data_IF_221113906959
#
_entry.id   IF_221113906959
#
_cell.length_a   1.000
_cell.length_b   1.000
_cell.length_c   1.000
_cell.angle_alpha   90.00
_cell.angle_beta   90.00
_cell.angle_gamma   90.00
#
_symmetry.space_group_name_H-M   'P 1'
#
loop_
_entity.id
_entity.type
_entity.pdbx_description
1 polymer ?
#
# COMPACT_ATOMS: atom_id res chain seq x y z
N UNK A 1 -42.72 -8.37 13.53
CA UNK A 1 -41.70 -8.00 13.15
C UNK A 1 -40.23 -7.29 13.92
N UNK A 2 -39.53 -8.81 14.11
CA UNK A 2 -38.23 -9.27 14.73
C UNK A 2 -37.21 -9.17 14.14
N UNK A 3 -36.59 -7.61 14.16
CA UNK A 3 -35.30 -6.96 14.28
C UNK A 3 -33.78 -7.29 13.61
N UNK A 4 -34.20 -7.09 12.38
CA UNK A 4 -32.68 -7.34 11.88
C UNK A 4 -31.08 -6.32 12.26
N UNK A 5 -31.70 -6.11 13.63
CA UNK A 5 -30.14 -5.77 13.95
C UNK A 5 -29.55 -7.60 14.90
N UNK A 6 -30.51 -8.37 14.98
CA UNK A 6 -29.91 -9.46 15.65
C UNK A 6 -28.66 -10.38 14.40
N UNK A 7 -28.89 -10.31 12.74
CA UNK A 7 -28.53 -10.75 12.31
C UNK A 7 -27.32 -9.78 11.56
N UNK A 8 -26.94 -8.55 11.92
CA UNK A 8 -25.65 -8.29 11.99
C UNK A 8 -24.85 -8.43 13.31
N UNK A 9 -25.06 -9.12 14.18
CA UNK A 9 -24.23 -9.22 15.13
C UNK A 9 -23.82 -10.64 15.27
N UNK A 10 -24.46 -11.54 14.84
CA UNK A 10 -23.82 -13.05 14.34
C UNK A 10 -22.95 -12.71 12.79
N UNK A 11 -23.22 -11.98 12.17
CA UNK A 11 -22.17 -11.49 11.05
C UNK A 11 -20.65 -10.87 11.74
N UNK A 12 -21.04 -10.06 12.38
CA UNK A 12 -19.89 -9.54 13.35
C UNK A 12 -19.26 -10.68 14.05
N UNK A 13 -19.68 -11.40 14.68
CA UNK A 13 -19.24 -12.49 15.68
C UNK A 13 -18.22 -13.50 14.53
N UNK A 14 -18.83 -13.54 13.42
CA UNK A 14 -18.34 -14.65 12.80
C UNK A 14 -16.68 -14.15 12.09
N UNK A 15 -16.39 -12.80 11.90
CA UNK A 15 -15.02 -11.85 11.21
C UNK A 15 -14.45 -11.81 12.41
N UNK A 16 -14.62 -11.82 13.85
CA UNK A 16 -14.07 -11.70 15.05
C UNK A 16 -13.23 -12.81 15.40
N UNK A 17 -14.02 -13.85 15.31
CA UNK A 17 -13.11 -15.30 15.94
C UNK A 17 -11.90 -15.18 15.06
N UNK A 18 -10.96 -15.51 15.56
CA UNK A 18 -9.40 -15.80 14.82
C UNK A 18 -9.77 -17.06 14.34
N UNK A 19 -9.61 -17.68 12.71
CA UNK A 19 -9.83 -19.07 12.14
C UNK A 19 -9.28 -19.55 12.91
N UNK A 20 -9.28 -20.84 13.37
CA UNK A 20 -9.12 -21.70 14.31
C UNK A 20 -7.11 -21.88 13.29
N UNK A 21 -6.34 -22.22 14.38
CA UNK A 21 -4.61 -22.35 13.51
C UNK A 21 -4.75 -23.79 13.32
N UNK A 22 -4.86 -24.08 12.18
CA UNK A 22 -4.96 -25.59 11.51
C UNK A 22 -3.19 -25.76 11.60
N UNK A 23 -2.84 -26.75 12.52
CA UNK A 23 -1.17 -26.65 12.26
C UNK A 23 -0.33 -26.65 11.17
N UNK A 24 -1.11 -27.19 9.75
CA UNK A 24 -0.31 -26.48 8.57
C UNK A 24 -0.12 -25.05 8.18
N UNK A 25 -1.10 -24.44 8.93
CA UNK A 25 -1.07 -22.95 8.50
C UNK A 25 0.24 -22.33 10.00
N UNK A 26 0.15 -22.78 11.01
CA UNK A 26 1.52 -23.01 11.91
C UNK A 26 2.52 -23.49 11.22
N UNK A 27 2.63 -24.44 10.86
CA UNK A 27 3.82 -25.20 10.02
C UNK A 27 4.24 -23.88 9.25
N UNK A 28 3.76 -23.47 7.98
CA UNK A 28 3.85 -23.00 6.85
C UNK A 28 4.63 -21.57 7.41
N UNK A 29 3.44 -20.92 8.95
CA UNK A 29 4.11 -20.13 9.11
C UNK A 29 5.76 -20.03 9.65
N UNK A 30 6.03 -21.19 10.08
CA UNK A 30 7.16 -21.25 10.99
C UNK A 30 8.18 -21.34 9.90
N UNK A 31 7.93 -22.07 8.88
CA UNK A 31 8.71 -22.30 7.40
C UNK A 31 9.10 -21.10 6.41
N UNK A 32 8.26 -20.06 6.54
CA UNK A 32 8.29 -18.95 6.07
C UNK A 32 9.72 -17.94 6.91
N UNK A 33 10.51 -17.70 5.68
CA UNK A 33 11.82 -16.84 6.91
C UNK A 33 11.11 -16.03 7.75
N UNK A 34 11.46 -16.29 8.73
CA UNK A 34 10.92 -14.77 9.95
C UNK A 34 11.91 -13.90 9.20
N UNK A 35 11.37 -13.29 8.30
CA UNK A 35 11.97 -11.80 8.02
C UNK A 35 12.54 -11.15 8.98
N UNK A 36 13.59 -11.68 9.41
CA UNK A 36 14.30 -10.46 10.04
C UNK A 36 13.79 -9.51 10.25
N UNK A 37 12.82 -8.85 10.99
CA UNK A 37 12.92 -6.89 10.78
C UNK A 37 14.31 -6.11 10.44
N UNK A 38 14.77 -6.31 9.25
CA UNK A 38 16.04 -5.42 8.79
C UNK A 38 15.80 -4.13 9.72
N UNK A 39 16.03 -4.22 10.85
CA UNK A 39 16.09 -2.94 11.77
C UNK A 39 16.98 -2.04 10.71
N UNK A 40 16.01 -0.88 10.67
CA UNK A 40 16.00 0.20 9.70
C UNK A 40 17.17 0.98 10.42
N UNK A 41 18.28 0.23 10.61
CA UNK A 41 19.72 0.90 11.68
C UNK A 41 20.40 2.20 11.12
N UNK A 42 19.09 3.01 10.32
CA UNK A 42 18.62 4.20 9.94
C UNK A 42 18.01 4.79 10.51
N UNK A 43 18.51 6.37 11.28
CA UNK A 43 17.80 6.93 12.06
C UNK A 43 16.13 7.19 11.46
N UNK A 44 15.69 7.54 12.73
CA UNK A 44 14.12 8.02 12.15
C UNK A 44 13.72 9.11 11.58
N UNK A 45 14.87 10.05 11.51
CA UNK A 45 14.82 11.47 11.14
C UNK A 45 14.68 10.81 9.54
N UNK A 46 15.69 10.30 9.12
CA UNK A 46 16.39 9.66 7.92
C UNK A 46 15.20 9.05 7.38
N UNK A 47 14.21 8.28 8.17
CA UNK A 47 13.68 7.40 7.16
C UNK A 47 12.19 8.65 7.16
N UNK A 48 11.75 9.53 8.10
CA UNK A 48 10.43 10.34 7.32
C UNK A 48 11.08 11.34 6.70
N UNK A 49 12.57 11.50 6.40
CA UNK A 49 12.78 12.48 5.37
C UNK A 49 13.01 11.81 3.81
N UNK A 50 13.10 10.64 3.94
CA UNK A 50 12.83 9.22 2.71
C UNK A 50 11.98 9.59 2.30
N UNK A 51 10.80 8.98 3.43
CA UNK A 51 9.28 9.02 3.20
C UNK A 51 8.73 10.09 2.61
N UNK A 52 8.88 11.42 2.80
CA UNK A 52 8.54 12.80 2.74
C UNK A 52 9.29 13.32 0.97
N UNK A 53 10.90 12.48 0.90
CA UNK A 53 10.89 12.46 -0.56
C UNK A 53 10.37 11.89 -1.80
N UNK A 54 9.87 10.61 -1.08
CA UNK A 54 9.22 10.08 -2.13
C UNK A 54 7.92 10.32 -2.48
N UNK A 55 7.19 11.34 -1.75
CA UNK A 55 5.81 11.43 -1.91
C UNK A 55 5.82 12.87 -2.88
N UNK A 56 7.07 13.47 -2.63
CA UNK A 56 7.65 14.89 -3.42
C UNK A 56 7.73 13.81 -4.99
N UNK A 57 8.92 13.35 -5.08
CA UNK A 57 9.24 12.58 -6.35
C UNK A 57 7.76 11.97 -6.75
N UNK A 58 7.39 11.65 -6.45
CA UNK A 58 5.68 10.30 -6.80
C UNK A 58 4.96 11.70 -7.99
N UNK A 59 5.21 13.22 -6.97
CA UNK A 59 3.82 14.01 -7.27
C UNK A 59 5.00 14.87 -8.53
N UNK A 60 6.04 15.30 -8.71
CA UNK A 60 6.84 15.47 -9.69
C UNK A 60 6.59 14.41 -11.00
N UNK A 61 6.95 13.58 -10.99
CA UNK A 61 6.72 12.63 -11.89
C UNK A 61 4.80 12.61 -12.60
N UNK A 62 3.86 12.62 -11.31
CA UNK A 62 3.20 12.83 -11.74
C UNK A 62 2.34 14.12 -12.50
N UNK A 63 2.97 15.52 -12.39
CA UNK A 63 2.91 16.69 -12.91
C UNK A 63 3.94 16.63 -14.26
N UNK A 64 4.91 15.51 -14.90
CA UNK A 64 5.62 15.61 -15.38
C UNK A 64 4.73 14.36 -16.71
N UNK A 65 3.57 13.69 -16.18
CA UNK A 65 2.86 12.98 -16.71
C UNK A 65 3.42 11.95 -17.54
N UNK A 66 4.46 11.45 -16.37
CA UNK A 66 5.50 10.31 -16.56
C UNK A 66 4.78 9.18 -15.28
N UNK A 67 3.10 9.08 -16.13
CA UNK A 67 2.35 8.29 -15.28
C UNK A 67 2.93 6.78 -14.47
N UNK A 68 3.57 6.03 -15.32
CA UNK A 68 4.20 4.92 -14.83
C UNK A 68 5.27 4.29 -13.90
N UNK A 69 5.86 5.74 -13.94
CA UNK A 69 7.38 6.22 -12.58
C UNK A 69 6.52 6.72 -11.73
N UNK A 70 5.54 8.03 -11.81
CA UNK A 70 4.51 8.40 -10.36
C UNK A 70 3.48 6.91 -10.09
N UNK A 71 3.41 6.37 -10.68
CA UNK A 71 2.58 5.19 -9.96
C UNK A 71 3.39 3.91 -9.17
N UNK A 72 4.77 4.16 -9.79
CA UNK A 72 5.82 3.15 -8.68
C UNK A 72 6.17 3.65 -7.53
N UNK A 73 6.09 5.17 -7.40
CA UNK A 73 6.92 6.10 -6.54
C UNK A 73 5.86 6.20 -5.22
N UNK A 74 4.44 6.29 -5.69
CA UNK A 74 3.25 6.19 -5.34
C UNK A 74 2.75 5.03 -4.15
N UNK A 75 3.28 3.75 -4.81
CA UNK A 75 2.99 2.25 -4.42
C UNK A 75 4.17 2.26 -3.09
N UNK A 76 5.52 2.81 -3.51
CA UNK A 76 6.53 2.89 -2.69
C UNK A 76 6.32 3.55 -1.12
N UNK A 77 6.00 4.91 -1.73
CA UNK A 77 5.57 5.67 -0.76
C UNK A 77 4.20 4.40 0.56
N UNK A 78 3.14 4.65 -0.08
CA UNK A 78 2.33 3.36 0.41
C UNK A 78 2.95 2.69 1.38
N UNK A 79 3.71 1.85 1.08
CA UNK A 79 4.09 0.58 1.54
C UNK A 79 5.62 1.27 2.58
N UNK A 80 5.99 1.98 2.42
CA UNK A 80 6.96 3.00 3.07
C UNK A 80 6.19 3.55 4.18
N UNK A 81 4.86 3.72 4.33
CA UNK A 81 4.50 4.74 5.36
C UNK A 81 3.36 3.85 6.03
N UNK A 82 2.58 2.86 5.20
CA UNK A 82 1.81 1.81 6.46
C UNK A 82 2.86 0.50 6.72
N UNK A 83 3.53 -0.02 5.99
CA UNK A 83 4.69 -1.24 6.47
C UNK A 83 5.42 -0.72 7.50
N UNK A 84 6.68 -0.21 6.83
CA UNK A 84 8.09 0.08 7.13
C UNK A 84 7.89 1.26 8.51
N UNK A 85 7.83 2.16 8.36
CA UNK A 85 7.66 3.26 9.28
C UNK A 85 6.50 2.82 10.84
N UNK A 86 5.81 2.11 10.72
CA UNK A 86 5.08 2.01 12.17
C UNK A 86 5.85 0.87 12.42
N UNK A 87 6.92 -0.01 12.11
CA UNK A 87 7.85 -0.56 12.49
C UNK A 87 8.88 0.10 12.88
N UNK A 88 9.46 0.82 12.80
CA UNK A 88 10.45 1.28 13.42
C UNK A 88 10.38 1.13 14.69
N UNK A 89 11.72 0.90 15.33
CA UNK A 89 11.94 0.83 16.96
C UNK A 89 11.16 2.09 17.46
N UNK A 90 11.72 3.42 16.83
CA UNK A 90 11.55 4.65 17.24
C UNK A 90 10.66 5.13 16.95
N UNK A 91 9.22 4.51 16.33
CA UNK A 91 8.41 5.11 15.67
C UNK A 91 7.34 6.27 16.88
N UNK A 92 7.34 5.86 17.91
CA UNK A 92 6.51 6.40 18.89
C UNK A 92 7.06 7.62 19.16
N UNK A 93 8.72 8.24 19.14
CA UNK A 93 8.70 9.48 19.05
C UNK A 93 8.68 10.09 18.09
N UNK A 94 8.08 10.27 16.74
CA UNK A 94 7.25 10.79 15.84
C UNK A 94 6.15 11.54 16.44
N UNK A 95 6.13 12.54 16.32
CA UNK A 95 5.09 14.17 16.55
C UNK A 95 3.66 13.70 15.88
N UNK A 96 2.80 13.65 16.49
CA UNK A 96 1.06 13.52 16.19
C UNK A 96 0.41 14.25 15.01
N UNK A 97 1.18 15.16 14.72
CA UNK A 97 1.16 16.00 13.36
C UNK A 97 1.78 15.57 12.23
N UNK A 98 2.90 14.86 12.37
CA UNK A 98 3.48 14.07 11.16
C UNK A 98 2.89 13.04 11.01
N UNK A 99 2.61 12.63 11.95
CA UNK A 99 1.73 11.08 12.00
C UNK A 99 0.29 11.28 11.10
N UNK A 100 -0.47 12.64 11.20
CA UNK A 100 -1.51 12.69 10.67
C UNK A 100 -0.97 13.05 9.23
N UNK A 101 -0.01 14.15 9.14
CA UNK A 101 0.43 14.23 7.55
C UNK A 101 0.86 13.34 6.77
N UNK A 102 1.39 11.93 7.42
CA UNK A 102 1.76 11.38 6.83
C UNK A 102 0.46 10.39 6.07
N UNK A 103 -0.93 10.75 7.31
CA UNK A 103 -2.01 9.79 6.75
C UNK A 103 -2.86 10.17 6.20
N UNK A 104 -2.71 11.75 5.94
CA UNK A 104 -3.44 12.40 4.85
C UNK A 104 -2.57 11.97 3.34
N UNK A 105 -1.73 11.96 3.02
CA UNK A 105 -0.78 12.11 2.16
C UNK A 105 -0.84 10.38 1.75
N UNK A 106 -0.75 9.32 2.56
CA UNK A 106 -1.12 7.94 2.23
C UNK A 106 -2.34 8.19 1.81
N UNK A 107 -3.71 8.54 2.05
CA UNK A 107 -5.02 8.17 1.90
C UNK A 107 -5.11 8.67 -0.03
N UNK A 108 -3.84 10.20 -0.25
CA UNK A 108 -3.82 10.96 -1.15
C UNK A 108 -3.08 9.84 -2.35
N UNK A 109 -1.96 9.13 -1.96
CA UNK A 109 -1.20 8.71 -2.55
C UNK A 109 -1.81 7.08 -2.98
N UNK A 110 -3.13 6.40 -2.43
CA UNK A 110 -3.52 5.46 -2.66
C UNK A 110 -4.85 5.97 -3.98
N UNK A 111 -5.41 6.75 -3.50
CA UNK A 111 -6.29 7.16 -4.69
C UNK A 111 -5.35 7.86 -6.18
N UNK A 112 -4.53 8.03 -6.15
CA UNK A 112 -3.99 8.41 -7.29
C UNK A 112 -3.30 7.80 -8.33
N UNK A 113 -2.76 6.74 -7.21
CA UNK A 113 -2.15 5.12 -7.80
C UNK A 113 -3.73 4.32 -8.34
N UNK A 114 -4.73 4.20 -7.72
CA UNK A 114 -5.82 3.98 -8.16
C UNK A 114 -5.90 4.13 -9.36
N UNK A 115 -6.43 6.12 -9.95
CA UNK A 115 -6.40 6.45 -11.13
C UNK A 115 -5.52 6.10 -11.98
N UNK A 116 -4.21 5.88 -11.38
CA UNK A 116 -3.16 5.87 -12.49
C UNK A 116 -3.21 4.51 -12.93
N UNK A 117 -3.49 3.52 -12.28
CA UNK A 117 -3.74 2.03 -12.64
C UNK A 117 -4.47 1.80 -13.68
N UNK A 118 -5.58 2.52 -13.61
CA UNK A 118 -6.62 2.61 -14.80
C UNK A 118 -5.96 3.11 -15.77
N UNK A 119 -5.71 4.40 -15.86
CA UNK A 119 -4.88 4.86 -17.49
C UNK A 119 -3.86 4.39 -17.95
N UNK A 120 -3.10 3.77 -17.00
CA UNK A 120 -1.88 2.80 -17.16
C UNK A 120 -2.37 1.79 -18.45
N UNK A 121 -3.48 0.83 -17.27
CA UNK A 121 -3.57 -0.62 -18.42
C UNK A 121 -4.49 0.09 -19.79
N UNK A 122 -5.57 1.14 -19.91
CA UNK A 122 -5.97 1.35 -20.87
C UNK A 122 -4.71 1.77 -21.92
N UNK A 123 -3.83 2.29 -21.44
CA UNK A 123 -2.81 2.72 -22.54
C UNK A 123 -2.32 1.11 -23.09
N UNK A 124 -1.99 0.37 -22.18
CA UNK A 124 -1.42 -1.11 -22.92
C UNK A 124 -2.24 -1.60 -23.64
N UNK A 125 -3.62 -1.98 -22.77
CA UNK A 125 -4.73 -2.72 -24.21
C UNK A 125 -4.53 -2.15 -25.18
N UNK A 126 -4.63 -0.61 -25.73
CA UNK A 126 -5.02 0.02 -26.70
C UNK A 126 -3.72 0.18 -27.49
N UNK A 127 -2.38 -0.04 -27.05
CA UNK A 127 -1.14 -0.38 -27.72
C UNK A 127 -1.08 -1.99 -27.99
N UNK A 128 -1.07 -2.91 -27.66
CA UNK A 128 -1.81 -4.43 -27.77
C UNK A 128 -2.74 -4.72 -29.01
N UNK A 129 -3.93 -3.78 -28.74
CA UNK A 129 -5.02 -3.91 -29.99
C UNK A 129 -4.61 -3.54 -31.22
N UNK A 130 -3.72 -2.57 -31.23
CA UNK A 130 -3.32 -1.67 -32.55
C UNK A 130 -2.20 -2.34 -32.99
N UNK A 131 -1.16 -3.36 -32.62
CA UNK A 131 -0.17 -4.35 -32.89
C UNK A 131 -0.63 -5.50 -33.56
N UNK A 132 -2.42 -5.94 -32.78
CA UNK A 132 -2.55 -7.08 -33.24
C UNK A 132 -3.46 -6.48 -34.87
N UNK A 133 -3.44 -5.34 -35.34
CA UNK A 133 -3.92 -4.76 -36.91
C UNK A 133 -2.92 -5.15 -37.49
N UNK A 134 -2.03 -4.77 -37.31
CA UNK A 134 -0.72 -4.81 -38.27
C UNK A 134 -0.12 -5.61 -38.41
N UNK A 135 0.04 -6.83 -38.35
CA UNK A 135 0.42 -8.04 -38.64
C UNK A 135 -0.26 -8.69 -39.31
N UNK A 136 -1.61 -8.49 -40.33
CA UNK A 136 -2.49 -9.29 -41.07
C UNK A 136 -2.37 -8.68 -42.16
N UNK A 137 -1.23 -7.80 -42.71
CA UNK A 137 -1.34 -6.92 -44.22
C UNK A 137 0.06 -8.00 -45.08
#
# INVERSE_FOLDING_TARGET
MLSMKKQKATLLLYFMKPLPQTSRIQRFRSLLPKSRPHRLKLPLIKVCQTLDSLFDIAMAYFHENQLEKAFGYFLRFVDAAVDKLPKHPNYNDITAEYKEKTCRQTIRAIKLAEKLKSKILNSYFSHHLKNGINNVE
#
